data_IF_314763027841
#
_entry.id   IF_314763027841
#
_cell.length_a   1.000
_cell.length_b   1.000
_cell.length_c   1.000
_cell.angle_alpha   90.00
_cell.angle_beta   90.00
_cell.angle_gamma   90.00
#
_symmetry.space_group_name_H-M   'P 1'
#
loop_
_entity.id
_entity.type
_entity.pdbx_description
1 polymer ?
#
# COMPACT_ATOMS: atom_id res chain seq x y z
N UNK A 1 -30.71 7.63 59.02
CA UNK A 1 -30.06 8.70 58.25
C UNK A 1 -28.52 8.53 58.22
N UNK A 2 -28.40 8.82 56.72
CA UNK A 2 -27.05 8.93 56.34
C UNK A 2 -25.80 8.12 56.82
N UNK A 3 -24.90 7.91 56.01
CA UNK A 3 -24.12 8.22 54.25
C UNK A 3 -23.77 6.86 54.12
N UNK A 4 -23.73 6.68 52.50
CA UNK A 4 -22.92 5.77 51.81
C UNK A 4 -21.76 5.83 51.61
N UNK A 5 -20.72 4.68 51.40
CA UNK A 5 -19.43 5.28 50.41
C UNK A 5 -18.75 3.35 50.55
N UNK A 6 -19.02 2.48 49.69
CA UNK A 6 -18.76 2.23 47.79
C UNK A 6 -17.37 2.76 47.55
N UNK A 7 -16.46 1.73 47.96
CA UNK A 7 -15.63 1.48 46.34
C UNK A 7 -14.41 1.82 46.14
N UNK A 8 -13.96 0.71 44.83
CA UNK A 8 -12.69 1.19 44.11
C UNK A 8 -10.91 0.98 44.73
N UNK A 9 -10.46 -0.36 44.69
CA UNK A 9 -9.42 -0.09 43.72
C UNK A 9 -9.32 -1.49 43.58
N UNK A 10 -10.02 -1.91 41.75
CA UNK A 10 -9.19 -3.25 41.31
C UNK A 10 -8.98 -2.76 39.90
N UNK A 11 -7.44 -2.37 40.01
CA UNK A 11 -7.28 -2.66 38.63
C UNK A 11 -7.81 -1.86 37.04
N UNK A 12 -6.92 -1.73 36.57
CA UNK A 12 -6.52 -0.89 35.34
C UNK A 12 -4.99 -0.99 34.67
N UNK A 13 -4.48 -1.93 35.04
CA UNK A 13 -3.53 -2.15 34.04
C UNK A 13 -3.72 -2.50 32.43
N UNK A 14 -3.95 -1.27 32.01
CA UNK A 14 -4.26 -0.86 30.07
C UNK A 14 -3.26 -1.56 29.77
N UNK A 15 -3.20 -3.05 29.15
CA UNK A 15 -2.82 -3.17 27.71
C UNK A 15 -2.78 -2.26 27.05
N UNK A 16 -2.12 -2.04 26.03
CA UNK A 16 -2.33 -1.63 24.98
C UNK A 16 -2.54 -2.28 23.85
N UNK A 17 -4.02 -1.94 23.05
CA UNK A 17 -4.75 -2.61 22.40
C UNK A 17 -3.96 -3.52 21.31
N UNK A 18 -4.05 -4.90 20.77
CA UNK A 18 -2.99 -5.71 20.15
C UNK A 18 -3.50 -5.38 18.93
N UNK A 19 -4.72 -5.13 18.05
CA UNK A 19 -5.67 -4.36 17.40
C UNK A 19 -4.83 -3.53 16.41
N UNK A 20 -3.96 -2.19 17.31
CA UNK A 20 -3.63 -1.10 16.39
C UNK A 20 -2.34 -1.86 15.44
N UNK A 21 -1.54 -2.56 16.54
CA UNK A 21 0.05 -2.96 16.20
C UNK A 21 -0.13 -3.86 14.86
N UNK A 22 -1.07 -4.33 14.37
CA UNK A 22 -1.28 -5.37 13.17
C UNK A 22 -1.53 -4.79 12.26
N UNK A 23 -2.44 -3.11 12.52
CA UNK A 23 -2.80 -2.39 11.11
C UNK A 23 -1.72 -1.23 10.37
N UNK A 24 -1.31 -1.10 11.91
CA UNK A 24 0.09 -0.05 11.71
C UNK A 24 1.49 -1.13 10.91
N UNK A 25 1.38 -1.67 11.53
CA UNK A 25 2.67 -2.89 10.76
C UNK A 25 1.93 -3.43 8.97
N UNK A 26 0.79 -3.44 8.78
CA UNK A 26 0.63 -3.52 7.33
C UNK A 26 0.27 -2.73 6.78
N UNK A 27 0.25 -1.20 7.39
CA UNK A 27 0.50 0.09 6.61
C UNK A 27 1.73 0.00 6.38
N UNK A 28 2.81 -0.43 7.13
CA UNK A 28 3.77 0.34 6.53
C UNK A 28 4.61 -0.77 5.58
N UNK A 29 4.44 -2.23 5.75
CA UNK A 29 4.52 -3.22 4.63
C UNK A 29 3.70 -2.57 3.64
N UNK A 30 3.03 -2.32 3.01
CA UNK A 30 1.81 -1.43 1.75
C UNK A 30 2.83 -0.57 1.60
N UNK A 31 3.12 0.52 2.76
CA UNK A 31 4.35 1.78 2.18
C UNK A 31 5.70 1.32 1.32
N UNK A 32 5.91 -0.05 1.92
CA UNK A 32 7.51 -0.61 1.62
C UNK A 32 7.34 -0.74 0.13
N UNK A 33 6.32 -1.74 -0.20
CA UNK A 33 5.63 -1.91 -0.88
C UNK A 33 5.52 -1.05 -2.58
N UNK A 34 4.99 -0.62 -2.49
CA UNK A 34 4.94 1.01 -3.02
C UNK A 34 5.99 1.70 -3.45
N UNK A 35 6.92 1.92 -2.54
CA UNK A 35 8.16 2.41 -2.35
C UNK A 35 9.59 1.68 -3.51
N UNK A 36 9.16 0.27 -3.39
CA UNK A 36 10.20 -0.60 -4.46
C UNK A 36 9.16 -0.70 -5.12
N UNK A 37 8.16 -0.56 -5.89
CA UNK A 37 7.38 -0.82 -7.23
C UNK A 37 7.69 0.22 -8.38
N UNK A 38 7.83 1.29 -8.16
CA UNK A 38 8.71 2.09 -9.29
C UNK A 38 9.88 1.82 -9.72
N UNK A 39 10.95 1.16 -9.34
CA UNK A 39 11.90 0.87 -9.52
C UNK A 39 11.41 -1.07 -10.22
N UNK A 40 10.75 -2.19 -9.97
CA UNK A 40 10.09 -2.70 -10.67
C UNK A 40 9.88 -2.66 -12.08
N UNK A 41 8.76 -1.78 -12.23
CA UNK A 41 8.29 -1.16 -12.86
C UNK A 41 9.37 -0.52 -14.16
N UNK A 42 10.58 0.37 -13.78
CA UNK A 42 11.25 0.96 -14.41
C UNK A 42 12.57 -0.42 -14.88
N UNK A 43 13.02 -1.70 -14.24
CA UNK A 43 13.28 -2.84 -14.75
C UNK A 43 12.22 -3.77 -15.84
N UNK A 44 11.14 -3.33 -16.46
CA UNK A 44 10.20 -3.72 -16.78
C UNK A 44 11.04 -3.13 -18.18
N UNK A 45 11.22 -1.07 -17.97
CA UNK A 45 11.23 -0.76 -19.37
C UNK A 45 12.50 -1.25 -19.39
N UNK A 46 13.69 -1.27 -18.68
CA UNK A 46 15.06 -1.63 -19.52
C UNK A 46 14.41 -3.55 -20.29
N UNK A 47 14.09 -3.92 -19.61
CA UNK A 47 13.68 -5.69 -19.89
C UNK A 47 12.86 -5.11 -21.56
N UNK A 48 12.03 -3.92 -21.87
CA UNK A 48 11.12 -4.25 -23.00
C UNK A 48 12.51 -3.70 -23.97
N UNK A 49 13.40 -2.18 -23.77
CA UNK A 49 14.58 -2.30 -24.62
C UNK A 49 14.99 -3.67 -25.33
N UNK A 50 15.13 -4.66 -24.60
CA UNK A 50 16.25 -5.82 -24.83
C UNK A 50 14.83 -6.64 -25.96
N UNK A 51 13.63 -6.25 -25.83
CA UNK A 51 12.40 -7.07 -26.19
C UNK A 51 11.96 -8.75 -26.14
N UNK A 52 12.44 -8.40 -24.61
CA UNK A 52 12.65 -9.92 -23.91
C UNK A 52 10.98 -9.97 -22.98
N UNK A 53 9.70 -10.56 -24.27
CA UNK A 53 8.29 -9.96 -23.88
C UNK A 53 8.38 -11.41 -22.92
N UNK A 54 8.67 -12.48 -22.92
CA UNK A 54 8.55 -13.04 -21.81
C UNK A 54 8.55 -12.77 -20.19
N UNK A 55 10.15 -12.12 -20.38
CA UNK A 55 10.80 -11.79 -18.99
C UNK A 55 9.30 -10.60 -18.46
N UNK A 56 8.87 -9.66 -19.21
CA UNK A 56 7.96 -8.47 -19.10
C UNK A 56 6.95 -9.32 -18.44
N UNK A 57 6.17 -10.36 -19.08
CA UNK A 57 5.38 -11.24 -18.71
C UNK A 57 4.99 -11.72 -17.52
N UNK A 58 6.55 -12.14 -17.31
CA UNK A 58 7.17 -12.94 -15.58
C UNK A 58 6.83 -11.89 -14.74
N UNK A 59 7.67 -10.53 -14.85
CA UNK A 59 7.71 -9.48 -13.99
C UNK A 59 5.92 -8.79 -13.70
N UNK A 60 5.40 -8.95 -14.55
CA UNK A 60 4.02 -8.26 -14.61
C UNK A 60 3.05 -9.42 -13.68
N UNK A 61 3.24 -10.70 -14.16
CA UNK A 61 2.20 -11.48 -13.00
C UNK A 61 2.93 -11.67 -11.38
N UNK A 62 4.25 -11.09 -11.32
CA UNK A 62 4.79 -11.26 -10.08
C UNK A 62 4.25 -9.69 -9.32
N UNK A 63 4.16 -8.77 -9.88
CA UNK A 63 3.81 -7.64 -10.16
C UNK A 63 2.38 -7.54 -9.09
N UNK A 64 1.38 -8.10 -10.09
CA UNK A 64 0.06 -8.53 -10.59
C UNK A 64 -0.62 -9.18 -8.93
N UNK A 65 0.31 -10.04 -8.53
CA UNK A 65 0.20 -10.93 -7.79
C UNK A 65 0.63 -10.02 -6.35
N UNK A 66 1.38 -9.61 -6.15
CA UNK A 66 2.21 -8.89 -4.73
C UNK A 66 1.22 -7.71 -4.65
N UNK A 67 0.61 -6.58 -5.63
CA UNK A 67 -0.27 -5.77 -5.56
C UNK A 67 -1.92 -6.37 -5.14
N UNK A 68 -2.25 -7.33 -5.27
CA UNK A 68 -3.30 -8.21 -5.01
C UNK A 68 -3.02 -8.30 -3.40
N UNK A 69 -2.38 -9.10 -3.16
CA UNK A 69 -2.22 -9.24 -1.71
C UNK A 69 -2.21 -7.47 -0.53
N UNK A 70 -1.54 -6.82 -1.51
CA UNK A 70 -1.93 -5.55 -0.34
C UNK A 70 -3.09 -4.85 -0.89
N UNK A 71 -3.82 -5.27 -1.24
CA UNK A 71 -5.11 -4.60 -1.71
C UNK A 71 -5.10 -3.35 -2.47
N UNK A 72 -4.28 -3.37 -3.13
CA UNK A 72 -4.12 -2.35 -4.61
C UNK A 72 -4.61 -2.69 -5.90
N UNK A 73 -5.85 -2.76 -6.11
CA UNK A 73 -6.80 -3.22 -7.35
C UNK A 73 -6.51 -2.69 -8.44
N UNK A 74 -6.45 -1.00 -8.03
CA UNK A 74 -6.07 -0.57 -9.27
C UNK A 74 -4.66 -0.65 -9.80
N UNK A 75 -3.57 -0.56 -9.09
CA UNK A 75 -2.19 -1.36 -10.03
C UNK A 75 -2.49 -2.95 -10.14
N UNK A 76 -2.80 -3.86 -9.34
CA UNK A 76 -2.71 -4.62 -10.25
C UNK A 76 -3.84 -4.91 -11.50
N UNK A 77 -5.04 -3.93 -11.49
CA UNK A 77 -5.50 -4.06 -12.88
C UNK A 77 -4.93 -3.60 -14.06
N UNK A 78 -3.91 -2.32 -13.76
CA UNK A 78 -3.23 -2.02 -14.52
C UNK A 78 -1.83 -2.76 -15.40
N UNK A 79 -1.45 -3.74 -14.20
CA UNK A 79 0.00 -4.55 -14.72
C UNK A 79 -0.83 -5.49 -15.05
N UNK A 80 -2.47 -6.10 -15.07
CA UNK A 80 -2.39 -7.18 -15.46
C UNK A 80 -2.99 -6.88 -17.34
N UNK A 81 -2.86 -5.59 -17.39
CA UNK A 81 -2.93 -5.07 -19.04
C UNK A 81 -1.45 -4.96 -19.97
N UNK A 82 -0.93 -5.15 -18.47
CA UNK A 82 1.06 -5.24 -19.21
C UNK A 82 1.29 -6.64 -19.47
N UNK A 83 0.77 -7.61 -18.73
CA UNK A 83 0.78 -8.94 -19.58
C UNK A 83 0.21 -9.27 -20.92
N UNK A 84 -1.22 -8.41 -20.79
CA UNK A 84 -1.39 -8.69 -22.15
C UNK A 84 -0.59 -8.30 -23.69
N UNK A 85 -0.65 -6.87 -23.47
CA UNK A 85 0.30 -5.90 -24.11
C UNK A 85 1.70 -6.38 -24.65
N UNK A 86 2.20 -7.61 -23.47
CA UNK A 86 3.38 -8.50 -23.88
C UNK A 86 3.70 -9.43 -24.61
N UNK A 87 1.75 -10.38 -24.58
CA UNK A 87 1.81 -10.86 -25.44
C UNK A 87 1.49 -10.56 -27.02
N UNK A 88 1.23 -9.43 -26.96
CA UNK A 88 0.76 -8.78 -28.35
C UNK A 88 2.03 -7.77 -28.95
N UNK A 89 3.61 -7.91 -27.63
CA UNK A 89 4.67 -7.18 -28.59
C UNK A 89 3.68 -5.96 -28.23
N UNK A 90 2.87 -5.24 -27.70
CA UNK A 90 2.84 -3.86 -28.36
C UNK A 90 4.05 -3.00 -27.30
N UNK A 91 4.78 -2.71 -27.74
CA UNK A 91 5.39 -1.65 -26.92
C UNK A 91 5.37 -0.31 -26.16
N UNK A 92 4.10 0.09 -27.26
CA UNK A 92 4.07 1.59 -27.16
C UNK A 92 2.89 1.32 -25.87
N UNK A 93 1.81 0.56 -25.97
CA UNK A 93 0.97 0.47 -25.05
C UNK A 93 1.99 -0.33 -23.70
N UNK A 94 2.98 -1.01 -23.59
CA UNK A 94 3.38 -1.01 -22.35
C UNK A 94 3.96 -0.22 -21.77
N UNK A 95 4.64 0.56 -22.36
CA UNK A 95 4.86 1.66 -22.03
C UNK A 95 4.34 2.59 -21.16
N UNK A 96 3.04 2.79 -22.38
CA UNK A 96 1.80 3.56 -21.61
C UNK A 96 0.97 3.35 -20.38
N UNK A 97 0.91 1.82 -20.53
CA UNK A 97 0.99 1.51 -18.89
C UNK A 97 1.35 1.25 -18.15
N UNK A 98 3.11 1.24 -18.21
CA UNK A 98 4.09 1.82 -16.94
C UNK A 98 3.86 2.74 -16.86
N UNK A 99 3.83 4.02 -17.46
CA UNK A 99 3.50 5.72 -16.76
C UNK A 99 2.09 5.65 -16.18
N UNK A 100 0.59 5.17 -16.65
CA UNK A 100 -0.16 4.75 -15.64
C UNK A 100 -0.22 4.15 -14.40
N UNK A 101 0.58 3.02 -14.37
CA UNK A 101 0.65 2.33 -13.20
C UNK A 101 1.79 3.20 -11.98
N UNK A 102 2.44 3.83 -12.64
CA UNK A 102 3.22 4.71 -12.31
C UNK A 102 2.53 5.82 -11.26
N UNK A 103 1.72 6.66 -11.99
CA UNK A 103 0.72 7.45 -11.67
C UNK A 103 0.09 6.85 -10.41
N UNK A 104 -0.68 5.77 -10.29
CA UNK A 104 -1.20 5.11 -9.35
C UNK A 104 -0.74 4.50 -8.12
N UNK A 105 0.55 4.46 -8.30
CA UNK A 105 1.84 4.49 -7.42
C UNK A 105 1.57 5.62 -6.26
N UNK A 106 1.83 6.48 -7.20
CA UNK A 106 2.47 8.04 -6.65
C UNK A 106 0.90 8.35 -5.87
N UNK A 107 0.13 8.10 -6.47
CA UNK A 107 -1.64 8.62 -5.95
C UNK A 107 -1.92 7.53 -4.50
N UNK A 108 -1.23 6.52 -4.66
CA UNK A 108 -1.61 5.67 -3.24
C UNK A 108 -0.32 5.71 -2.24
N UNK A 109 0.63 6.30 -2.80
CA UNK A 109 1.73 6.40 -1.65
C UNK A 109 1.53 8.08 -1.11
N UNK A 110 0.56 9.11 -1.99
CA UNK A 110 0.36 10.27 -1.08
C UNK A 110 -1.06 10.06 -0.49
N UNK A 111 -1.78 8.99 -0.32
CA UNK A 111 -3.35 9.05 0.06
C UNK A 111 -2.72 8.38 1.70
N UNK A 112 -1.83 7.45 1.78
CA UNK A 112 -0.62 6.31 2.68
C UNK A 112 -0.10 7.65 3.80
N UNK A 113 0.25 8.90 3.23
CA UNK A 113 0.88 9.94 4.06
C UNK A 113 0.06 10.91 4.54
N UNK A 114 -1.01 11.30 4.00
CA UNK A 114 -1.95 12.17 4.56
C UNK A 114 -3.01 11.45 5.39
N UNK A 115 -2.96 10.27 5.31
CA UNK A 115 -3.39 9.27 6.41
C UNK A 115 -3.01 9.19 7.49
N UNK A 116 -1.28 8.99 7.60
CA UNK A 116 -0.20 9.29 8.65
C UNK A 116 -0.70 10.36 9.43
N UNK A 117 -0.41 11.78 8.62
CA UNK A 117 -0.36 13.23 9.40
C UNK A 117 -1.41 13.61 9.92
N UNK A 118 -3.15 13.24 9.28
CA UNK A 118 -4.06 13.36 10.03
C UNK A 118 -4.76 12.26 11.33
N UNK A 119 -3.81 10.89 11.39
CA UNK A 119 -3.69 10.23 12.49
C UNK A 119 -2.90 10.67 13.50
N UNK A 120 -1.83 11.26 13.18
CA UNK A 120 -1.22 11.89 14.38
C UNK A 120 -1.28 13.33 15.18
N UNK A 121 -1.97 14.41 14.30
CA UNK A 121 -2.60 15.38 14.79
C UNK A 121 -3.67 15.08 15.27
N UNK A 122 -4.73 14.46 15.21
CA UNK A 122 -5.53 14.07 16.31
C UNK A 122 -5.39 12.88 17.81
N UNK A 123 -3.91 12.18 17.72
CA UNK A 123 -3.84 11.93 19.26
C UNK A 123 -3.22 12.90 20.08
N UNK A 124 -2.79 14.00 19.53
CA UNK A 124 -2.43 14.98 20.25
C UNK A 124 -3.55 16.47 21.11
N UNK A 125 -4.62 16.08 20.48
CA UNK A 125 -5.89 17.02 20.99
C UNK A 125 -6.72 17.03 22.11
N UNK A 126 -6.14 15.99 22.98
CA UNK A 126 -7.11 15.74 24.21
C UNK A 126 -6.88 16.58 24.96
N UNK A 127 -6.91 17.63 25.41
CA UNK A 127 -6.99 18.49 26.44
C UNK A 127 -8.47 18.91 26.62
N UNK A 128 -8.47 18.29 28.15
CA UNK A 128 -9.27 18.28 28.44
C UNK A 128 -9.94 19.90 28.88
N UNK A 129 -10.78 20.25 28.62
CA UNK A 129 -11.62 22.06 29.30
C UNK A 129 -12.28 21.29 30.27
#
# INVERSE_FOLDING_TARGET
>A
MKDKQDNQNQNENRQPNSKDSSKEKWSMLKQKYLRDLPDQLNGIKSTLEADDYSKIKKQAHRIKGTSGTYKLKNISKGVAQLEGHADDRNREAIVNIIHKVMQLVEAETDKLETHSLSAALNSEGGIND
#
